data_IF_341628518832
#
_entry.id   IF_341628518832
#
_cell.length_a   1.000
_cell.length_b   1.000
_cell.length_c   1.000
_cell.angle_alpha   90.00
_cell.angle_beta   90.00
_cell.angle_gamma   90.00
#
_symmetry.space_group_name_H-M   'P 1'
#
loop_
_entity.id
_entity.type
_entity.pdbx_description
1 polymer ?
#
# COMPACT_ATOMS: atom_id res chain seq x y z
N UNK A 1 -20.11 13.64 14.76
CA UNK A 1 -18.46 14.29 14.60
C UNK A 1 -17.47 14.09 15.63
N UNK A 2 -16.82 12.42 15.90
CA UNK A 2 -15.66 12.68 17.07
C UNK A 2 -14.65 13.50 16.47
N UNK A 3 -14.23 14.34 17.52
CA UNK A 3 -12.80 14.49 17.86
C UNK A 3 -11.72 13.95 18.10
N UNK A 4 -11.62 12.87 16.94
CA UNK A 4 -10.30 12.31 16.74
C UNK A 4 -9.01 13.34 17.46
N UNK A 5 -8.27 12.64 18.62
CA UNK A 5 -7.14 13.27 19.01
C UNK A 5 -5.99 13.81 17.78
N UNK A 6 -5.18 14.51 18.01
CA UNK A 6 -4.44 14.64 16.81
C UNK A 6 -3.03 14.07 16.35
N UNK A 7 -2.89 12.89 17.70
CA UNK A 7 -2.61 11.80 17.23
C UNK A 7 -2.70 10.52 16.83
N UNK A 8 -3.85 10.59 16.49
CA UNK A 8 -4.17 9.33 16.23
C UNK A 8 -4.51 9.80 14.70
N UNK A 9 -4.59 11.04 13.66
CA UNK A 9 -4.62 11.61 12.57
C UNK A 9 -3.34 10.87 11.96
N UNK A 10 -2.16 10.92 13.00
CA UNK A 10 -1.05 10.77 12.29
C UNK A 10 -0.08 9.41 11.50
N UNK A 11 -1.35 8.34 12.35
CA UNK A 11 -1.31 7.01 12.07
C UNK A 11 -1.50 6.69 10.70
N UNK A 12 -2.51 6.71 9.88
CA UNK A 12 -2.17 6.13 8.34
C UNK A 12 -1.65 7.20 7.48
N UNK A 13 -1.56 8.43 7.55
CA UNK A 13 -0.34 8.84 7.40
C UNK A 13 1.13 8.22 7.34
N UNK A 14 1.43 8.13 8.68
CA UNK A 14 2.92 7.19 8.72
C UNK A 14 2.83 5.83 8.06
N UNK A 15 1.50 5.04 8.35
CA UNK A 15 1.31 3.69 7.52
C UNK A 15 1.41 4.03 6.07
N UNK A 16 0.88 4.82 5.24
CA UNK A 16 0.53 5.01 3.92
C UNK A 16 2.37 5.41 3.66
N UNK A 17 2.95 6.14 3.86
CA UNK A 17 4.18 6.56 3.86
C UNK A 17 5.25 5.38 3.97
N UNK A 18 5.04 4.67 4.96
CA UNK A 18 5.91 3.16 4.95
C UNK A 18 5.72 2.34 3.72
N UNK A 19 4.14 2.24 3.53
CA UNK A 19 3.75 1.24 2.65
C UNK A 19 4.46 2.21 0.93
N UNK A 20 4.24 3.36 1.16
CA UNK A 20 4.95 3.74 -0.31
C UNK A 20 6.61 3.74 -0.49
N UNK A 21 7.39 3.93 1.37
CA UNK A 21 8.89 3.68 0.69
C UNK A 21 9.10 1.93 0.71
N UNK A 22 7.94 1.15 1.07
CA UNK A 22 8.65 -0.34 0.70
C UNK A 22 8.24 -0.66 -0.43
N UNK A 23 7.00 0.17 -1.03
CA UNK A 23 6.95 -0.30 -2.67
C UNK A 23 7.65 0.12 -3.73
N UNK A 24 8.80 1.12 -3.50
CA UNK A 24 9.58 2.01 -4.22
C UNK A 24 10.89 1.46 -3.87
N UNK A 25 11.27 0.29 -2.78
CA UNK A 25 12.07 -0.09 -2.33
C UNK A 25 12.76 -1.47 -3.32
N UNK A 26 11.01 -2.30 -3.03
CA UNK A 26 10.64 -3.13 -4.14
C UNK A 26 10.68 -2.99 -5.24
N UNK A 27 10.60 -1.72 -6.10
CA UNK A 27 10.69 -1.32 -7.46
C UNK A 27 12.41 -1.14 -7.71
N UNK A 28 13.29 -0.80 -6.58
CA UNK A 28 14.66 -0.53 -6.83
C UNK A 28 15.44 -1.75 -6.29
N UNK A 29 15.06 -2.19 -5.84
CA UNK A 29 15.71 -3.73 -5.49
C UNK A 29 15.98 -4.76 -6.50
N UNK A 30 17.04 -5.10 -6.69
CA UNK A 30 17.40 -6.77 -7.86
C UNK A 30 17.32 -7.49 -6.76
N UNK A 31 16.64 -7.79 -5.74
CA UNK A 31 16.77 -8.74 -5.15
C UNK A 31 15.35 -10.27 -5.25
N UNK A 32 14.81 -10.15 -6.74
CA UNK A 32 14.19 -10.18 -7.25
C UNK A 32 14.30 -12.31 -7.71
N UNK A 33 13.77 -12.93 -7.70
CA UNK A 33 13.99 -14.59 -7.92
C UNK A 33 15.03 -14.32 -9.51
N UNK A 34 14.46 -13.59 -10.14
CA UNK A 34 15.27 -13.30 -11.81
C UNK A 34 15.92 -11.78 -11.77
N UNK A 35 16.85 -11.53 -10.42
CA UNK A 35 17.30 -10.45 -10.35
C UNK A 35 16.38 -9.02 -10.53
N UNK A 36 17.06 -7.69 -11.26
CA UNK A 36 16.31 -6.55 -10.99
C UNK A 36 14.87 -6.91 -12.46
N UNK A 37 14.00 -6.54 -11.70
CA UNK A 37 12.48 -6.19 -12.47
C UNK A 37 12.46 -5.61 -13.59
N UNK A 38 12.78 -4.34 -14.23
CA UNK A 38 13.29 -3.85 -15.12
C UNK A 38 14.47 -4.18 -16.07
N UNK A 39 15.28 -5.02 -15.97
CA UNK A 39 16.46 -5.36 -16.67
C UNK A 39 16.46 -6.92 -16.93
N UNK A 40 17.13 -7.44 -15.68
CA UNK A 40 17.53 -8.55 -16.03
C UNK A 40 16.41 -9.42 -16.09
N UNK A 41 15.57 -9.26 -15.63
CA UNK A 41 14.08 -10.28 -15.80
C UNK A 41 13.19 -9.71 -16.76
N UNK A 42 13.53 -8.83 -17.41
CA UNK A 42 13.54 -8.74 -19.04
C UNK A 42 13.47 -9.26 -19.96
N UNK A 43 15.23 -9.81 -19.81
CA UNK A 43 15.62 -11.31 -20.47
C UNK A 43 15.44 -12.24 -20.20
N UNK A 44 14.31 -12.64 -19.44
CA UNK A 44 14.41 -14.32 -19.33
C UNK A 44 12.78 -14.55 -20.10
N UNK A 45 12.49 -15.87 -20.12
CA UNK A 45 11.01 -16.48 -20.20
C UNK A 45 9.86 -15.60 -19.91
N UNK A 46 10.28 -14.69 -18.53
CA UNK A 46 9.56 -14.16 -17.64
C UNK A 46 9.07 -12.56 -18.35
N UNK A 47 9.50 -12.38 -19.47
CA UNK A 47 9.53 -10.55 -19.81
C UNK A 47 8.28 -10.29 -19.84
N UNK A 48 6.78 -10.69 -20.11
CA UNK A 48 5.28 -10.21 -19.68
C UNK A 48 5.03 -10.19 -18.72
N UNK A 49 5.29 -11.25 -18.12
CA UNK A 49 4.63 -11.27 -16.61
C UNK A 49 5.60 -10.07 -15.63
N UNK A 50 6.93 -10.29 -15.87
CA UNK A 50 7.52 -9.19 -15.16
C UNK A 50 7.62 -7.84 -15.26
N UNK A 51 7.31 -7.09 -16.74
CA UNK A 51 6.53 -5.87 -17.49
C UNK A 51 5.28 -5.75 -16.68
N UNK A 52 4.43 -6.53 -16.97
CA UNK A 52 3.18 -6.19 -16.32
C UNK A 52 3.30 -6.46 -14.52
N UNK A 53 3.97 -7.06 -14.00
CA UNK A 53 3.93 -6.77 -12.42
C UNK A 53 4.99 -5.27 -12.31
N UNK A 54 5.40 -5.06 -12.99
CA UNK A 54 6.55 -3.49 -13.08
C UNK A 54 5.56 -2.46 -13.27
N UNK A 55 4.62 -2.59 -14.46
CA UNK A 55 3.81 -1.60 -14.62
C UNK A 55 2.75 -1.54 -13.60
N UNK A 56 1.86 -2.61 -13.18
CA UNK A 56 0.90 -2.76 -11.59
C UNK A 56 1.30 -1.95 -10.32
N UNK A 57 2.97 -2.16 -10.22
CA UNK A 57 3.78 -1.63 -8.93
C UNK A 57 3.97 -0.02 -9.04
N UNK A 58 4.00 0.61 -10.25
CA UNK A 58 4.35 1.84 -10.65
C UNK A 58 2.64 3.04 -10.58
N UNK A 59 1.75 1.94 -11.39
CA UNK A 59 0.47 2.37 -10.76
C UNK A 59 0.03 2.64 -9.58
N UNK A 60 0.50 1.29 -8.54
CA UNK A 60 0.27 1.34 -7.11
C UNK A 60 1.05 2.63 -6.85
N UNK A 61 2.05 2.58 -6.84
CA UNK A 61 2.84 3.99 -6.67
C UNK A 61 2.44 5.44 -6.73
N UNK A 62 2.02 5.67 -7.82
CA UNK A 62 1.44 6.80 -8.20
C UNK A 62 -0.29 7.10 -7.40
N UNK A 63 -0.91 6.23 -7.27
CA UNK A 63 -2.05 6.27 -6.87
C UNK A 63 -1.53 6.35 -5.02
N UNK A 64 -0.49 5.38 -4.74
CA UNK A 64 -0.14 5.89 -3.01
C UNK A 64 0.60 7.47 -3.02
N UNK A 65 1.14 7.70 -3.64
CA UNK A 65 1.47 9.03 -3.58
C UNK A 65 0.14 10.08 -3.74
N UNK A 66 -0.52 9.82 -4.65
CA UNK A 66 -2.23 10.62 -5.05
C UNK A 66 -2.96 11.03 -3.30
N UNK A 67 -2.72 9.70 -2.59
CA UNK A 67 -3.71 9.17 -1.60
C UNK A 67 -2.51 10.21 -0.37
N UNK A 68 -1.23 10.12 0.07
CA UNK A 68 -0.65 10.89 0.49
C UNK A 68 -1.13 12.56 0.43
N UNK A 69 -0.96 12.68 -0.50
CA UNK A 69 -1.20 13.86 -0.99
C UNK A 69 -2.43 14.69 -0.52
N UNK A 70 -3.73 13.69 -0.64
CA UNK A 70 -4.48 13.76 -0.23
C UNK A 70 -4.54 13.91 1.45
N UNK A 71 -3.72 13.29 2.09
CA UNK A 71 -3.80 13.39 3.57
C UNK A 71 -3.31 14.40 4.10
N UNK A 72 -2.25 14.82 3.40
CA UNK A 72 -1.51 16.11 3.51
C UNK A 72 -2.04 17.52 3.61
N UNK A 73 -3.09 17.77 2.38
CA UNK A 73 -4.29 18.52 1.94
C UNK A 73 -5.23 18.38 3.13
N UNK A 74 -5.62 17.35 3.87
CA UNK A 74 -7.09 16.87 4.96
C UNK A 74 -6.44 17.56 5.94
N UNK A 75 -5.17 17.60 6.06
CA UNK A 75 -4.40 17.61 7.53
C UNK A 75 -4.38 18.92 7.37
N UNK A 76 -3.56 19.35 6.33
CA UNK A 76 -3.35 21.34 6.90
C UNK A 76 -4.40 22.19 6.60
N UNK A 77 -5.92 21.62 5.93
CA UNK A 77 -7.19 22.07 5.52
C UNK A 77 -8.61 21.33 5.88
N UNK A 78 -9.08 21.94 7.26
CA UNK A 78 -10.17 21.07 7.84
C UNK A 78 -11.07 21.59 7.07
N UNK A 79 -11.45 22.01 6.17
CA UNK A 79 -12.10 22.32 5.30
C UNK A 79 -12.75 21.73 4.31
N UNK A 80 -11.51 21.13 3.77
CA UNK A 80 -11.50 19.29 2.60
C UNK A 80 -11.67 18.66 3.25
N UNK A 81 -11.82 18.30 4.56
CA UNK A 81 -12.08 17.17 4.94
C UNK A 81 -13.55 16.98 5.26
N UNK A 82 -14.20 18.39 5.47
CA UNK A 82 -16.11 17.96 5.44
C UNK A 82 -16.27 17.04 3.46
N UNK A 83 -15.65 17.49 2.74
CA UNK A 83 -16.13 17.02 1.30
C UNK A 83 -16.42 15.66 0.96
N UNK A 84 -17.32 15.39 1.02
CA UNK A 84 -17.55 13.65 0.81
C UNK A 84 -17.04 13.22 -0.67
N UNK A 85 -16.72 14.30 -1.94
CA UNK A 85 -16.14 13.92 -2.61
C UNK A 85 -14.88 13.61 -2.75
N UNK A 86 -13.57 14.33 -1.67
CA UNK A 86 -12.24 13.99 -1.18
C UNK A 86 -12.18 12.28 -0.45
N UNK A 87 -13.31 12.10 0.07
CA UNK A 87 -13.28 10.48 0.72
C UNK A 87 -13.44 9.58 -0.02
N UNK A 88 -14.61 10.08 -1.45
CA UNK A 88 -14.84 9.40 -2.26
C UNK A 88 -13.78 8.98 -2.84
N UNK A 89 -12.64 10.08 -3.34
CA UNK A 89 -11.57 9.58 -4.28
C UNK A 89 -10.49 9.20 -3.56
N UNK A 90 -10.42 9.63 -2.44
CA UNK A 90 -9.12 8.83 -1.56
C UNK A 90 -9.50 7.44 -1.26
N UNK A 91 -10.65 6.76 -1.01
CA UNK A 91 -10.94 5.46 -0.75
C UNK A 91 -10.73 4.58 -2.27
N UNK A 92 -11.15 5.58 -2.88
CA UNK A 92 -11.13 4.72 -4.96
C UNK A 92 -9.68 4.74 -5.23
N UNK A 93 -8.99 5.48 -4.75
CA UNK A 93 -7.32 5.57 -4.87
C UNK A 93 -6.58 4.61 -3.93
N UNK A 94 -7.01 4.37 -3.17
CA UNK A 94 -6.55 3.68 -1.79
C UNK A 94 -6.88 2.17 -2.50
N UNK A 95 -7.94 2.07 -2.88
CA UNK A 95 -8.26 0.61 -2.96
C UNK A 95 -8.00 0.39 -4.69
N UNK A 96 -7.83 1.21 -5.33
CA UNK A 96 -7.04 1.06 -6.93
C UNK A 96 -4.96 0.36 -6.47
N UNK A 97 -4.74 1.07 -5.44
CA UNK A 97 -3.54 0.73 -5.39
C UNK A 97 -3.68 -0.56 -4.58
N UNK A 98 -4.21 -0.46 -3.84
CA UNK A 98 -4.38 -2.03 -2.70
C UNK A 98 -4.25 -3.37 -4.25
N UNK A 99 -5.56 -3.11 -4.76
CA UNK A 99 -5.66 -4.01 -5.84
C UNK A 99 -4.30 -4.55 -6.84
N UNK A 100 -3.69 -3.01 -7.28
CA UNK A 100 -2.52 -3.61 -7.89
C UNK A 100 -1.49 -4.18 -7.40
N UNK A 101 -1.28 -3.97 -6.03
CA UNK A 101 -0.34 -4.36 -5.38
C UNK A 101 -0.45 -5.69 -4.85
N UNK A 102 -1.56 -5.98 -4.30
CA UNK A 102 -1.87 -7.52 -4.76
C UNK A 102 -1.54 -8.35 -6.22
N UNK A 103 -2.12 -8.07 -7.37
CA UNK A 103 -2.03 -8.44 -8.13
C UNK A 103 -0.78 -8.80 -8.82
N UNK A 104 -0.14 -8.07 -8.89
CA UNK A 104 1.75 -7.67 -8.76
C UNK A 104 2.25 -8.77 -7.87
N UNK A 105 2.10 -9.40 -6.72
CA UNK A 105 2.67 -10.14 -5.91
C UNK A 105 1.67 -11.32 -6.20
N UNK A 106 0.52 -11.36 -6.41
CA UNK A 106 -0.27 -12.84 -7.06
C UNK A 106 0.56 -13.22 -8.49
N UNK A 107 0.85 -12.31 -9.16
CA UNK A 107 1.59 -13.41 -10.70
C UNK A 107 2.97 -13.10 -10.68
N UNK A 108 3.70 -12.25 -9.68
CA UNK A 108 5.13 -13.09 -8.84
C UNK A 108 5.11 -14.06 -8.62
N UNK A 109 4.28 -14.59 -7.42
CA UNK A 109 4.18 -15.75 -6.33
C UNK A 109 3.63 -17.03 -7.47
N UNK A 110 2.97 -16.70 -8.30
CA UNK A 110 2.37 -17.83 -9.25
C UNK A 110 2.98 -18.37 -10.25
N UNK A 111 3.94 -17.14 -10.51
CA UNK A 111 4.87 -17.93 -12.22
C UNK A 111 6.21 -17.43 -11.79
N UNK A 112 6.63 -17.54 -10.66
CA UNK A 112 8.20 -16.93 -10.94
C UNK A 112 8.47 -17.33 -9.21
N UNK A 113 7.88 -17.00 -8.06
CA UNK A 113 8.46 -17.10 -6.37
C UNK A 113 8.11 -18.73 -6.17
N UNK A 114 6.49 -19.24 -6.81
CA UNK A 114 5.89 -20.19 -6.02
C UNK A 114 6.29 -20.45 -4.63
N UNK A 115 6.35 -19.35 -3.84
CA UNK A 115 6.89 -19.44 -2.46
C UNK A 115 5.16 -18.83 -1.82
N UNK A 116 4.16 -20.23 -1.57
CA UNK A 116 2.77 -19.20 -1.29
C UNK A 116 2.72 -19.59 -0.10
N UNK A 117 3.05 -20.15 1.07
CA UNK A 117 3.28 -19.93 2.51
C UNK A 117 3.93 -19.19 2.92
N UNK A 118 5.01 -18.63 2.38
CA UNK A 118 5.64 -17.43 3.15
C UNK A 118 4.58 -16.35 2.38
N UNK A 119 4.38 -16.33 1.21
CA UNK A 119 3.16 -15.23 1.16
C UNK A 119 1.79 -14.74 1.75
N UNK A 120 1.39 -16.29 2.52
CA UNK A 120 0.07 -16.23 3.08
C UNK A 120 0.47 -16.24 4.63
N UNK A 121 1.65 -16.19 5.06
CA UNK A 121 2.25 -16.04 7.02
C UNK A 121 2.62 -14.42 6.50
N UNK A 122 3.34 -13.41 5.53
CA UNK A 122 2.98 -12.54 5.53
C UNK A 122 1.96 -11.44 5.92
N UNK A 123 1.33 -12.05 4.39
CA UNK A 123 -0.46 -11.46 4.55
C UNK A 123 -1.27 -11.45 5.83
N UNK A 124 -0.88 -12.68 6.65
CA UNK A 124 -1.88 -12.74 7.76
C UNK A 124 -1.16 -11.74 8.88
N UNK A 125 -0.13 -12.00 8.82
CA UNK A 125 0.90 -10.96 10.09
C UNK A 125 0.55 -9.24 9.91
N UNK A 126 0.20 -9.14 8.60
CA UNK A 126 -0.16 -7.75 8.22
C UNK A 126 -1.49 -7.24 8.91
N UNK A 127 -2.36 -8.24 8.81
CA UNK A 127 -3.72 -8.53 8.79
C UNK A 127 -3.71 -8.52 10.65
N UNK A 128 -2.96 -9.23 11.41
CA UNK A 128 -3.00 -9.38 12.57
C UNK A 128 -2.58 -7.55 13.02
N UNK A 129 -1.02 -7.30 12.75
CA UNK A 129 -0.89 -5.65 13.10
C UNK A 129 -1.65 -4.81 12.52
N UNK A 130 -2.52 -4.67 11.79
CA UNK A 130 -3.24 -3.83 11.40
C UNK A 130 -4.89 -3.96 12.24
N UNK A 131 -5.41 -4.96 12.34
CA UNK A 131 -6.25 -5.36 13.27
C UNK A 131 -6.04 -5.30 14.82
N UNK A 132 -4.99 -5.48 15.19
CA UNK A 132 -4.19 -4.85 16.62
C UNK A 132 -4.21 -3.51 16.55
N UNK A 133 -3.94 -2.84 15.85
CA UNK A 133 -3.60 -1.28 16.01
C UNK A 133 -5.32 -0.68 16.04
N UNK A 134 -6.02 -1.33 14.91
CA UNK A 134 -7.40 -0.55 15.35
C UNK A 134 -8.29 -1.18 16.15
N UNK A 135 -7.79 -2.57 17.05
CA UNK A 135 -8.46 -2.47 18.49
C UNK A 135 -8.05 -1.55 19.71
N UNK A 136 -6.70 -1.30 19.55
CA UNK A 136 -5.97 -0.10 20.20
C UNK A 136 -6.56 1.11 19.87
N UNK A 137 -6.38 1.59 18.89
CA UNK A 137 -7.28 2.52 18.87
C UNK A 137 -8.88 2.91 19.22
N UNK A 138 -9.65 1.99 19.16
CA UNK A 138 -11.38 1.73 19.28
C UNK A 138 -11.07 1.80 21.31
N UNK A 139 -10.45 1.31 21.35
CA UNK A 139 -9.99 1.00 22.91
C UNK A 139 -9.53 2.23 23.70
N UNK A 140 -8.96 3.39 23.25
CA UNK A 140 -8.51 4.14 23.49
C UNK A 140 -9.31 5.52 23.18
N UNK A 141 -10.58 5.17 21.94
CA UNK A 141 -11.45 6.06 21.94
C UNK A 141 -12.57 6.15 23.00
N UNK A 142 -12.90 4.46 23.35
CA UNK A 142 -13.83 4.64 23.72
C UNK A 142 -13.83 5.13 25.25
N UNK A 143 -12.37 5.13 25.74
CA UNK A 143 -12.27 5.56 27.35
C UNK A 143 -12.37 7.16 27.27
N UNK A 144 -12.32 7.93 26.37
CA UNK A 144 -12.50 9.67 26.30
C UNK A 144 -13.42 9.90 26.00
#
# INVERSE_FOLDING_TARGET
MTNMHPGLRGIPIATLSVSLALTLASLATDTWGCGNLFTDCQDTLFKKEAQGIAALLVLATLCLLLVLILDLVTLCNRATSVNQWVHIFYSAFLAIALMCLLLAVLIYTGKIGKQWAYFFAVCATVFTITTTVLVVIRAISDRI
#
